data_IF_823071470453
#
_entry.id   IF_823071470453
#
_cell.length_a   1.000
_cell.length_b   1.000
_cell.length_c   1.000
_cell.angle_alpha   90.00
_cell.angle_beta   90.00
_cell.angle_gamma   90.00
#
_symmetry.space_group_name_H-M   'P 1'
#
loop_
_entity.id
_entity.type
_entity.pdbx_description
1 polymer ?
#
# COMPACT_ATOMS: atom_id res chain seq x y z
N UNK A 1 18.07 -12.92 0.91
CA UNK A 1 16.39 -12.80 -0.13
C UNK A 1 16.81 -11.40 -0.26
N UNK A 2 15.92 -11.32 -1.20
CA UNK A 2 15.43 -9.30 -1.65
C UNK A 2 14.38 -8.89 -0.65
N UNK A 3 14.23 -7.96 -0.40
CA UNK A 3 13.14 -7.38 0.37
C UNK A 3 11.68 -7.55 -0.76
N UNK A 4 10.90 -8.09 -0.24
CA UNK A 4 9.32 -7.54 -0.67
C UNK A 4 9.61 -6.21 -1.11
N UNK A 5 9.17 -5.41 -1.94
CA UNK A 5 8.71 -4.18 -2.77
C UNK A 5 7.00 -3.67 -2.75
N UNK A 6 6.60 -3.08 -1.74
CA UNK A 6 5.21 -2.71 -1.74
C UNK A 6 5.32 -1.01 -2.13
N UNK A 7 4.11 -0.76 -2.83
CA UNK A 7 4.01 0.51 -3.11
C UNK A 7 2.75 1.26 -2.36
N UNK A 8 2.73 2.14 -1.44
CA UNK A 8 1.33 2.89 -0.73
C UNK A 8 1.52 4.13 -1.39
N UNK A 9 0.01 3.67 -2.40
CA UNK A 9 -0.52 5.30 -3.13
C UNK A 9 -1.97 5.67 -1.98
N UNK A 10 -1.99 7.18 -2.00
CA UNK A 10 -2.98 7.99 -1.70
C UNK A 10 -2.76 9.31 -1.31
N UNK A 11 -4.48 9.83 -1.25
CA UNK A 11 -3.77 11.50 -1.04
C UNK A 11 -4.15 11.74 -0.20
N UNK A 12 -4.17 11.12 1.27
CA UNK A 12 -4.13 11.49 2.45
C UNK A 12 -2.59 11.43 3.05
N UNK A 13 -1.51 12.14 3.28
CA UNK A 13 -0.47 12.26 3.60
C UNK A 13 0.21 11.03 4.80
N UNK A 14 -1.26 11.49 5.62
CA UNK A 14 -0.42 10.79 6.91
C UNK A 14 -0.98 9.59 7.23
N UNK A 15 -2.24 9.11 6.27
CA UNK A 15 -2.50 8.25 6.20
C UNK A 15 -1.45 7.19 5.68
N UNK A 16 -0.77 7.77 4.14
CA UNK A 16 0.27 6.75 3.79
C UNK A 16 1.31 6.51 4.29
N UNK A 17 2.01 7.54 4.70
CA UNK A 17 2.63 7.81 5.95
C UNK A 17 2.87 6.65 7.31
N UNK A 18 1.85 6.75 7.73
CA UNK A 18 1.30 5.74 8.64
C UNK A 18 1.72 4.28 8.33
N UNK A 19 1.01 3.95 6.77
CA UNK A 19 0.86 2.86 6.43
C UNK A 19 2.35 2.10 6.18
N UNK A 20 3.24 3.26 5.71
CA UNK A 20 4.39 3.27 5.14
C UNK A 20 5.23 2.90 6.69
N UNK A 21 5.14 3.08 7.54
CA UNK A 21 6.31 3.07 8.56
C UNK A 21 5.67 1.88 9.23
N UNK A 22 4.33 1.40 9.32
CA UNK A 22 4.23 0.15 9.54
C UNK A 22 4.81 -1.17 8.78
N UNK A 23 4.86 -1.12 7.75
CA UNK A 23 4.99 -1.67 6.81
C UNK A 23 6.72 -2.06 6.35
N UNK A 24 7.21 -0.47 6.97
CA UNK A 24 9.05 -0.69 6.95
C UNK A 24 9.26 -1.28 8.40
N UNK A 25 8.54 -1.09 8.92
CA UNK A 25 8.56 -2.15 10.46
C UNK A 25 8.33 -3.43 10.61
N UNK A 26 7.99 -4.13 9.29
CA UNK A 26 7.58 -5.18 8.90
C UNK A 26 8.57 -5.94 7.77
N UNK A 27 9.43 -5.08 8.08
CA UNK A 27 11.15 -5.48 6.84
C UNK A 27 10.77 -5.35 5.41
N UNK A 28 9.42 -4.64 5.48
CA UNK A 28 9.42 -4.67 3.59
C UNK A 28 9.78 -3.59 3.35
N UNK A 29 10.28 -3.11 1.32
CA UNK A 29 10.85 -2.07 1.22
C UNK A 29 9.63 -1.64 0.93
N UNK A 30 9.15 -0.09 0.90
CA UNK A 30 8.06 0.80 1.35
C UNK A 30 8.47 1.77 0.26
N UNK A 31 7.25 2.10 -1.17
CA UNK A 31 7.58 3.59 -1.63
C UNK A 31 6.35 3.78 -1.72
N UNK A 32 6.63 5.16 -0.51
CA UNK A 32 5.18 6.08 -0.59
C UNK A 32 4.66 6.92 -1.47
N UNK A 33 3.33 7.28 -2.31
CA UNK A 33 2.99 8.09 -3.09
C UNK A 33 2.25 8.51 -3.23
N UNK A 34 1.93 10.38 -3.14
CA UNK A 34 0.97 10.95 -2.68
C UNK A 34 0.57 11.33 -3.65
N UNK A 35 -0.54 10.98 -4.36
CA UNK A 35 -1.63 11.55 -5.11
C UNK A 35 -2.03 10.33 -6.48
N UNK A 36 -1.88 10.92 -7.33
CA UNK A 36 -2.03 9.62 -8.70
C UNK A 36 -0.94 9.48 -9.47
N UNK A 37 -0.40 7.73 -9.29
CA UNK A 37 0.73 7.67 -10.26
C UNK A 37 0.26 7.72 -11.67
N UNK A 38 1.42 7.82 -12.28
CA UNK A 38 1.55 7.35 -13.94
C UNK A 38 1.89 5.87 -13.86
N UNK A 39 1.57 5.50 -15.24
CA UNK A 39 2.44 4.23 -15.43
C UNK A 39 3.52 3.65 -15.19
N UNK A 40 4.04 4.93 -15.42
CA UNK A 40 6.29 5.28 -15.44
C UNK A 40 6.21 4.79 -14.20
N UNK A 41 6.03 5.82 -13.05
CA UNK A 41 6.49 5.70 -11.79
C UNK A 41 6.14 3.47 -11.43
N UNK A 42 5.00 3.54 -11.48
CA UNK A 42 4.22 1.85 -11.04
C UNK A 42 5.37 1.12 -11.90
N UNK A 43 6.00 1.27 -12.97
CA UNK A 43 6.86 0.41 -13.60
C UNK A 43 8.58 0.45 -13.36
N UNK A 44 8.61 1.67 -12.79
CA UNK A 44 9.81 2.42 -12.39
C UNK A 44 10.37 1.59 -10.98
N UNK A 45 9.51 1.71 -9.65
CA UNK A 45 9.58 0.72 -9.00
C UNK A 45 9.51 -0.61 -8.63
N UNK A 46 8.35 -1.12 -9.97
CA UNK A 46 8.71 -2.14 -9.57
C UNK A 46 7.97 -3.07 -8.76
N UNK A 47 6.97 -2.80 -8.07
CA UNK A 47 6.28 -2.90 -6.59
C UNK A 47 5.91 -4.76 -6.62
N UNK A 48 5.80 -5.56 -6.18
CA UNK A 48 5.48 -6.60 -6.01
C UNK A 48 3.80 -6.49 -5.52
N UNK A 49 3.24 -5.49 -4.38
CA UNK A 49 2.11 -5.44 -4.13
C UNK A 49 1.73 -3.59 -4.35
N UNK A 50 0.62 -3.01 -4.49
CA UNK A 50 0.08 -1.75 -4.68
C UNK A 50 -1.04 -2.02 -3.03
N UNK A 51 -0.73 -0.74 -2.33
CA UNK A 51 -1.75 -0.82 -0.96
C UNK A 51 -2.29 0.86 -1.66
N UNK A 52 -3.58 1.03 -1.91
CA UNK A 52 -4.33 1.75 -2.42
C UNK A 52 -5.12 2.47 -0.96
N UNK A 53 -4.55 3.34 -0.37
CA UNK A 53 -4.95 4.27 0.50
C UNK A 53 -6.61 4.96 0.07
N UNK A 54 -7.74 4.69 0.66
CA UNK A 54 -8.82 5.64 0.17
C UNK A 54 -9.06 6.78 1.08
N UNK A 55 -9.36 8.27 0.65
CA UNK A 55 -9.75 7.52 -0.94
C UNK A 55 -9.02 8.18 -1.56
N UNK A 56 -9.40 7.16 -2.93
CA UNK A 56 -8.63 7.31 -4.15
C UNK A 56 -9.27 8.65 -4.59
N UNK A 57 -8.67 9.42 -5.64
CA UNK A 57 -8.70 10.41 -6.24
C UNK A 57 -9.24 10.23 -7.01
N UNK A 58 -10.86 10.96 -7.81
CA UNK A 58 -11.49 10.76 -8.73
C UNK A 58 -10.79 10.18 -9.95
N UNK A 59 -9.79 10.83 -10.76
CA UNK A 59 -9.36 10.43 -11.93
C UNK A 59 -8.03 9.35 -11.88
N UNK A 60 -8.57 7.90 -10.85
CA UNK A 60 -7.67 7.57 -10.87
C UNK A 60 -7.86 6.42 -11.37
N UNK A 61 -6.87 5.80 -12.70
CA UNK A 61 -7.11 4.18 -13.41
C UNK A 61 -6.30 3.16 -13.04
N UNK A 62 -7.99 2.47 -12.22
CA UNK A 62 -6.94 1.10 -11.45
C UNK A 62 -6.81 0.32 -12.67
N UNK A 63 -7.35 0.74 -13.99
CA UNK A 63 -6.40 -0.28 -15.45
C UNK A 63 -4.76 -0.35 -15.96
N UNK A 64 -4.53 1.06 -14.63
CA UNK A 64 -3.06 1.05 -15.08
C UNK A 64 -2.05 -0.01 -13.94
N UNK A 65 -2.42 -0.62 -13.06
CA UNK A 65 -1.84 -1.71 -11.86
C UNK A 65 -2.29 -2.72 -12.26
N UNK A 66 -1.08 -3.27 -12.66
CA UNK A 66 -0.95 -5.21 -13.25
C UNK A 66 -0.46 -5.56 -12.03
N UNK A 67 -0.18 -5.06 -10.92
CA UNK A 67 0.19 -5.91 -9.76
C UNK A 67 -1.01 -5.92 -9.00
N UNK A 68 -1.14 -7.00 -8.18
CA UNK A 68 -1.67 -7.10 -6.90
C UNK A 68 -2.04 -6.30 -6.41
N UNK A 69 -2.63 -5.54 -6.08
CA UNK A 69 -3.51 -4.26 -5.08
C UNK A 69 -4.79 -4.61 -3.78
N UNK A 70 -4.67 -3.55 -2.82
CA UNK A 70 -5.16 -3.47 -1.73
C UNK A 70 -6.00 -2.58 -1.68
N UNK A 71 -7.32 -2.78 -1.45
CA UNK A 71 -7.95 -1.00 -1.08
C UNK A 71 -7.93 -1.30 0.82
N UNK A 72 -7.19 0.15 1.27
CA UNK A 72 -7.29 0.74 2.71
C UNK A 72 -7.60 1.52 3.32
N UNK A 73 -8.94 1.74 3.84
CA UNK A 73 -9.67 2.76 4.67
C UNK A 73 -8.92 2.49 5.64
N UNK A 74 -8.65 3.58 6.69
CA UNK A 74 -8.23 4.00 7.87
C UNK A 74 -9.61 4.47 8.40
N UNK A 75 -9.85 4.01 9.64
CA UNK A 75 -10.93 3.55 10.51
C UNK A 75 -10.68 4.37 11.92
N UNK A 76 -10.71 5.63 12.26
CA UNK A 76 -10.48 6.49 13.12
C UNK A 76 -11.19 6.64 14.62
N UNK A 77 -11.53 5.21 14.76
CA UNK A 77 -12.47 5.14 16.56
C UNK A 77 -11.54 5.02 17.41
N UNK A 78 -9.96 4.02 17.45
CA UNK A 78 -9.22 4.37 18.42
C UNK A 78 -7.66 4.04 17.98
N UNK A 79 -6.85 4.01 19.11
CA UNK A 79 -5.51 3.74 18.50
C UNK A 79 -5.27 2.44 18.63
N UNK A 80 -6.02 1.66 19.12
CA UNK A 80 -5.75 0.10 19.33
C UNK A 80 -6.71 -0.58 17.96
N UNK A 81 -7.96 -0.05 17.39
CA UNK A 81 -8.28 -0.64 16.25
C UNK A 81 -7.77 0.27 15.23
N UNK A 82 -6.59 1.16 15.01
CA UNK A 82 -5.86 1.72 14.16
C UNK A 82 -4.54 0.09 13.88
N UNK A 83 -4.10 -0.30 15.28
CA UNK A 83 -3.28 -1.25 14.67
C UNK A 83 -3.20 -2.61 14.55
N UNK A 84 -4.69 -2.77 15.27
CA UNK A 84 -5.92 -4.11 14.27
C UNK A 84 -5.82 -3.39 12.83
N UNK A 85 -6.10 -2.68 12.37
CA UNK A 85 -6.41 -2.74 10.90
C UNK A 85 -4.89 -2.78 10.40
N UNK A 86 -3.70 -1.88 10.72
CA UNK A 86 -2.45 -1.95 10.31
C UNK A 86 -2.25 -3.48 10.12
N UNK A 87 -2.37 -4.53 10.91
CA UNK A 87 -2.41 -6.07 11.49
C UNK A 87 -3.09 -6.64 10.39
N UNK A 88 -4.05 -6.38 9.60
CA UNK A 88 -5.10 -7.02 8.87
C UNK A 88 -4.20 -6.45 7.28
N UNK A 89 -4.07 -5.41 7.61
CA UNK A 89 -3.56 -4.97 5.99
C UNK A 89 -2.25 -6.11 5.81
N UNK A 90 -1.36 -6.08 6.76
CA UNK A 90 -0.09 -6.71 6.71
C UNK A 90 -0.57 -8.32 6.48
N UNK A 91 -1.26 -8.78 7.00
CA UNK A 91 -1.31 -10.42 6.47
C UNK A 91 -2.07 -10.06 5.68
N UNK A 92 -3.51 -9.17 4.55
CA UNK A 92 -3.05 -9.14 3.31
C UNK A 92 -2.00 -8.95 2.32
N UNK A 93 -1.16 -8.01 2.98
CA UNK A 93 0.26 -7.90 1.70
C UNK A 93 1.01 -9.18 2.30
N UNK A 94 1.00 -10.20 2.91
CA UNK A 94 1.46 -10.96 2.87
C UNK A 94 1.00 -12.63 2.30
N UNK A 95 -0.22 -12.31 2.12
CA UNK A 95 -0.97 -13.14 1.16
C UNK A 95 -1.00 -13.09 -0.46
N UNK A 96 -1.15 -11.51 -0.74
CA UNK A 96 -1.04 -11.22 -2.19
C UNK A 96 0.99 -11.98 -2.52
N UNK A 97 1.55 -11.49 -1.62
CA UNK A 97 3.32 -11.89 -1.56
C UNK A 97 3.44 -13.23 -1.94
N UNK A 98 2.22 -14.05 -1.11
CA UNK A 98 2.86 -15.77 -1.18
C UNK A 98 2.46 -15.93 -2.56
N UNK A 99 1.04 -15.40 -3.51
CA UNK A 99 0.43 -16.01 -4.49
C UNK A 99 1.28 -15.21 -5.64
N UNK A 100 2.49 -14.95 -5.53
CA UNK A 100 3.37 -14.26 -6.36
C UNK A 100 4.94 -15.41 -6.40
N UNK A 101 4.73 -15.97 -5.82
CA UNK A 101 5.80 -17.37 -5.47
C UNK A 101 5.58 -18.57 -6.30
#
# INVERSE_FOLDING_TARGET
>A
MERQRIMVIGSNVTTVQRVSSYCLKKNLEVFPYYGIPIVDDITLFAPHVVVLCLPIPENFQLCQIHQPYIFWSENKISEEQELEGLEELYICVQKALQTLN
#
